data_IF_677389482418
#
_entry.id   IF_677389482418
#
_cell.length_a   1.000
_cell.length_b   1.000
_cell.length_c   1.000
_cell.angle_alpha   90.00
_cell.angle_beta   90.00
_cell.angle_gamma   90.00
#
_symmetry.space_group_name_H-M   'P 1'
#
loop_
_entity.id
_entity.type
_entity.pdbx_description
1 polymer ?
#
# COMPACT_ATOMS: atom_id res chain seq x y z
N UNK A 1 1.83 33.92 -14.45
CA UNK A 1 1.94 32.25 -14.84
C UNK A 1 2.36 31.17 -13.96
N UNK A 2 2.21 30.16 -13.19
CA UNK A 2 2.47 29.20 -12.79
C UNK A 2 2.99 27.84 -13.33
N UNK A 3 4.29 27.41 -13.22
CA UNK A 3 5.00 26.53 -14.15
C UNK A 3 5.05 25.54 -13.35
N UNK A 4 4.86 23.99 -13.43
CA UNK A 4 4.80 22.85 -12.99
C UNK A 4 6.53 23.13 -12.48
N UNK A 5 6.99 21.87 -11.79
CA UNK A 5 8.63 21.95 -11.42
C UNK A 5 8.45 20.51 -12.63
N UNK A 6 9.62 20.60 -13.45
CA UNK A 6 9.49 19.35 -13.98
C UNK A 6 10.56 18.17 -13.63
N UNK A 7 10.72 18.29 -12.29
CA UNK A 7 11.28 17.31 -11.96
C UNK A 7 10.25 16.30 -11.15
N UNK A 8 8.79 17.08 -10.79
CA UNK A 8 7.77 16.18 -10.81
C UNK A 8 7.39 15.63 -12.12
N UNK A 9 7.50 15.12 -13.13
CA UNK A 9 7.71 14.86 -14.42
C UNK A 9 8.22 13.35 -14.41
N UNK A 10 9.60 13.35 -13.54
CA UNK A 10 10.87 12.61 -13.69
C UNK A 10 10.38 11.62 -12.59
N UNK A 11 9.40 11.55 -11.63
CA UNK A 11 8.52 10.51 -10.52
C UNK A 11 8.56 9.49 -11.16
N UNK A 12 9.66 8.11 -11.08
CA UNK A 12 8.68 6.65 -11.67
C UNK A 12 7.37 6.33 -10.32
N UNK A 13 6.73 6.29 -11.19
CA UNK A 13 5.25 5.83 -10.14
C UNK A 13 6.02 4.54 -9.34
N UNK A 14 6.16 4.50 -8.27
CA UNK A 14 6.66 3.20 -7.34
C UNK A 14 4.69 2.89 -6.99
N UNK A 15 4.63 1.61 -8.14
CA UNK A 15 3.14 0.91 -7.64
C UNK A 15 3.24 -0.56 -6.86
N UNK A 16 4.01 -0.71 -6.26
CA UNK A 16 4.31 -1.89 -5.65
C UNK A 16 3.55 -2.25 -4.59
N UNK A 17 3.42 -0.65 -3.54
CA UNK A 17 2.61 -1.54 -2.64
C UNK A 17 1.15 -0.99 -3.11
N UNK A 18 0.76 -0.21 -3.98
CA UNK A 18 -0.19 0.06 -4.24
C UNK A 18 -1.16 -1.22 -5.15
N UNK A 19 0.24 -1.98 -5.93
CA UNK A 19 -0.11 -3.32 -6.67
C UNK A 19 -0.46 -4.27 -5.41
N UNK A 20 0.06 -4.59 -4.48
CA UNK A 20 0.05 -5.85 -3.52
C UNK A 20 -1.09 -5.40 -2.74
N UNK A 21 -1.44 -4.11 -2.46
CA UNK A 21 -2.95 -3.96 -2.09
C UNK A 21 -4.03 -4.14 -2.77
N UNK A 22 -4.08 -4.04 -4.53
CA UNK A 22 -5.08 -4.11 -5.25
C UNK A 22 -5.34 -5.53 -5.48
N UNK A 23 -3.75 -6.67 -5.12
CA UNK A 23 -3.86 -7.88 -5.35
C UNK A 23 -4.52 -8.59 -4.38
N UNK A 24 -4.32 -8.02 -3.24
CA UNK A 24 -4.87 -8.85 -2.16
C UNK A 24 -6.38 -8.52 -1.79
N UNK A 25 -6.78 -7.36 -2.24
CA UNK A 25 -8.16 -6.78 -2.20
C UNK A 25 -9.20 -7.83 -2.92
N UNK A 26 -8.00 -8.28 -4.62
CA UNK A 26 -8.84 -9.26 -5.28
C UNK A 26 -9.12 -10.63 -4.74
N UNK A 27 -8.57 -10.75 -4.30
CA UNK A 27 -7.94 -12.58 -3.63
C UNK A 27 -9.00 -12.25 -2.62
N UNK A 28 -8.90 -11.43 -1.57
CA UNK A 28 -10.15 -11.75 -0.27
C UNK A 28 -11.60 -11.55 -0.80
N UNK A 29 -11.94 -10.95 -2.09
CA UNK A 29 -13.35 -10.94 -2.72
C UNK A 29 -13.40 -12.35 -3.36
N UNK A 30 -12.91 -13.25 -3.68
CA UNK A 30 -12.63 -13.96 -4.73
C UNK A 30 -13.05 -15.61 -3.63
N UNK A 31 -12.02 -15.10 -2.37
CA UNK A 31 -11.83 -16.09 -1.45
C UNK A 31 -12.15 -15.87 -0.08
N UNK A 32 -13.77 -15.20 0.34
CA UNK A 32 -13.97 -14.83 1.67
C UNK A 32 -13.90 -15.66 2.89
N UNK A 33 -14.02 -17.01 2.58
CA UNK A 33 -13.44 -17.97 3.48
C UNK A 33 -11.82 -18.00 3.77
N UNK A 34 -11.50 -17.66 3.23
CA UNK A 34 -9.79 -17.30 3.72
C UNK A 34 -9.18 -16.26 4.05
N UNK A 35 -8.96 -16.58 5.31
CA UNK A 35 -8.22 -15.35 6.47
C UNK A 35 -6.29 -15.62 5.81
N UNK A 36 -5.84 -13.91 5.42
CA UNK A 36 -5.01 -13.59 5.00
C UNK A 36 -3.96 -12.98 6.45
N UNK A 37 -2.61 -13.47 6.60
CA UNK A 37 -1.56 -13.40 7.22
C UNK A 37 -1.04 -11.97 6.41
N UNK A 38 -1.09 -10.78 6.88
CA UNK A 38 -0.08 -9.59 6.30
C UNK A 38 1.01 -9.82 6.45
N UNK A 39 2.12 -10.30 6.26
CA UNK A 39 3.59 -9.88 6.63
C UNK A 39 4.38 -9.21 5.32
N UNK A 40 3.62 -8.14 5.00
CA UNK A 40 4.25 -6.99 4.04
C UNK A 40 4.29 -5.09 4.87
N UNK A 41 4.29 -4.35 3.95
CA UNK A 41 4.36 -3.46 4.87
C UNK A 41 3.23 -3.01 5.35
N UNK A 42 3.81 -2.01 6.84
CA UNK A 42 2.49 -1.38 7.70
C UNK A 42 1.68 -2.34 8.55
N UNK A 43 2.46 -3.27 8.67
CA UNK A 43 1.72 -4.28 9.85
C UNK A 43 2.35 -4.09 11.30
N UNK A 44 1.52 -2.72 11.81
CA UNK A 44 1.90 -2.63 13.17
C UNK A 44 1.26 -3.63 13.99
N UNK A 45 1.30 -4.42 14.32
CA UNK A 45 0.86 -5.59 15.59
C UNK A 45 0.75 -4.80 16.89
N UNK A 46 1.60 -3.94 17.31
CA UNK A 46 1.58 -3.25 18.59
C UNK A 46 1.02 -2.34 19.02
N UNK A 47 0.24 -1.74 20.22
CA UNK A 47 0.12 -0.35 20.46
C UNK A 47 1.44 0.40 20.76
N UNK A 48 1.18 1.65 20.46
CA UNK A 48 1.87 2.48 20.90
C UNK A 48 2.12 2.57 23.03
N UNK A 49 3.37 3.05 22.93
CA UNK A 49 3.90 2.50 23.94
C UNK A 49 3.46 4.01 24.95
N UNK A 50 3.11 3.57 26.55
CA UNK A 50 2.48 4.50 27.60
C UNK A 50 3.75 5.79 27.38
N UNK A 51 3.07 6.88 27.72
CA UNK A 51 3.60 8.27 27.93
C UNK A 51 4.70 8.20 29.02
#
# INVERSE_FOLDING_TARGET
>A
MIKINENYLKLQASYLFSDIAKHVSAFQKAHPEKEIIKLGIGDVTRALPRA
#
